data_IF_044067928558
#
_entry.id   IF_044067928558
#
_cell.length_a   1.000
_cell.length_b   1.000
_cell.length_c   1.000
_cell.angle_alpha   90.00
_cell.angle_beta   90.00
_cell.angle_gamma   90.00
#
_symmetry.space_group_name_H-M   'P 1'
#
loop_
_entity.id
_entity.type
_entity.pdbx_description
1 polymer ?
#
# COMPACT_ATOMS: atom_id res chain seq x y z
N UNK A 1 -17.57 12.20 -10.38
CA UNK A 1 -16.84 11.91 -9.11
C UNK A 1 -17.03 10.34 -8.70
N UNK A 2 -15.53 10.05 -8.84
CA UNK A 2 -15.76 8.41 -8.61
C UNK A 2 -13.70 8.67 -8.19
N UNK A 3 -13.54 9.43 -6.79
CA UNK A 3 -12.01 9.40 -6.51
C UNK A 3 -12.36 9.31 -4.83
N UNK A 4 -13.27 8.34 -4.87
CA UNK A 4 -13.52 8.46 -2.85
C UNK A 4 -13.73 6.80 -2.74
N UNK A 5 -12.92 5.57 -3.51
CA UNK A 5 -13.15 4.12 -2.65
C UNK A 5 -12.43 3.79 -2.44
N UNK A 6 -10.47 4.40 -2.50
CA UNK A 6 -9.43 3.46 -2.24
C UNK A 6 -8.91 3.37 -0.47
N UNK A 7 -9.87 4.67 0.04
CA UNK A 7 -9.46 5.69 1.19
C UNK A 7 -10.18 4.66 2.74
N UNK A 8 -10.92 3.39 2.83
CA UNK A 8 -11.74 3.10 3.45
C UNK A 8 -11.51 1.60 4.09
N UNK A 9 -10.42 0.69 3.17
CA UNK A 9 -10.64 -0.41 3.54
C UNK A 9 -9.31 -1.13 2.83
N UNK A 10 -8.83 -2.35 4.34
CA UNK A 10 -7.48 -2.54 3.61
C UNK A 10 -7.20 -3.20 2.19
N UNK A 11 -6.08 -3.35 1.32
CA UNK A 11 -5.91 -3.79 0.05
C UNK A 11 -4.71 -4.95 0.06
N UNK A 12 -4.65 -6.04 -0.48
CA UNK A 12 -3.84 -6.30 -0.80
C UNK A 12 -3.04 -6.51 -2.03
N UNK A 13 -1.89 -6.24 -1.84
CA UNK A 13 -1.05 -5.68 -3.50
C UNK A 13 0.27 -6.39 -3.64
N UNK A 14 0.61 -7.30 -4.55
CA UNK A 14 1.50 -7.66 -5.31
C UNK A 14 2.18 -7.25 -6.41
N UNK A 15 3.26 -6.77 -6.15
CA UNK A 15 4.05 -5.95 -6.98
C UNK A 15 4.75 -7.03 -7.79
N UNK A 16 5.14 -6.49 -8.70
CA UNK A 16 5.46 -7.88 -10.04
C UNK A 16 6.14 -6.75 -10.66
N UNK A 17 7.12 -7.04 -11.29
CA UNK A 17 8.25 -6.87 -12.78
C UNK A 17 7.37 -6.29 -14.10
N UNK A 18 5.98 -5.71 -13.77
CA UNK A 18 5.39 -5.16 -14.59
C UNK A 18 5.07 -6.09 -15.63
N UNK A 19 5.99 -7.27 -16.62
CA UNK A 19 5.88 -7.82 -17.27
C UNK A 19 4.27 -8.73 -17.89
N UNK A 20 3.89 -9.19 -18.70
CA UNK A 20 2.70 -9.80 -18.59
C UNK A 20 3.17 -11.20 -18.11
N UNK A 21 3.77 -11.80 -18.27
CA UNK A 21 3.96 -13.26 -17.07
C UNK A 21 3.85 -12.78 -16.05
N UNK A 22 4.63 -11.78 -15.59
CA UNK A 22 4.85 -11.44 -13.80
C UNK A 22 3.26 -11.25 -13.72
N UNK A 23 2.72 -10.52 -13.99
CA UNK A 23 1.08 -10.03 -14.02
C UNK A 23 0.59 -11.40 -13.83
N UNK A 24 -0.26 -12.61 -15.07
CA UNK A 24 -0.06 -13.53 -14.84
C UNK A 24 0.12 -14.38 -13.71
N UNK A 25 1.53 -14.37 -13.41
CA UNK A 25 1.56 -15.15 -12.34
C UNK A 25 1.27 -14.90 -11.16
N UNK A 26 1.12 -13.61 -10.86
CA UNK A 26 0.73 -12.67 -9.91
C UNK A 26 -0.84 -12.95 -9.59
N UNK A 27 -1.29 -12.87 -10.38
CA UNK A 27 -3.04 -13.29 -10.37
C UNK A 27 -3.04 -15.02 -9.81
N UNK A 28 -2.42 -15.29 -10.34
CA UNK A 28 -2.57 -16.70 -10.00
C UNK A 28 -1.71 -16.69 -8.79
N UNK A 29 -1.04 -16.37 -8.02
CA UNK A 29 -0.67 -16.40 -6.56
C UNK A 29 -1.72 -16.05 -5.93
N UNK A 30 -2.54 -14.79 -6.32
CA UNK A 30 -3.86 -13.89 -5.01
C UNK A 30 -5.04 -14.65 -5.31
N UNK A 31 -5.26 -15.28 -6.60
CA UNK A 31 -6.74 -15.96 -7.18
C UNK A 31 -7.09 -16.67 -5.88
N UNK A 32 -6.73 -17.71 -5.57
CA UNK A 32 -6.92 -18.56 -4.24
C UNK A 32 -7.32 -17.85 -3.09
N UNK A 33 -6.75 -16.78 -2.57
CA UNK A 33 -6.43 -16.06 -1.69
C UNK A 33 -8.20 -15.18 -1.75
N UNK A 34 -7.97 -14.50 -2.78
CA UNK A 34 -9.47 -13.22 -3.11
C UNK A 34 -10.54 -14.39 -3.16
N UNK A 35 -10.83 -15.95 -3.95
CA UNK A 35 -11.64 -16.50 -3.66
C UNK A 35 -12.19 -17.45 -2.54
N UNK A 36 -11.26 -17.59 -1.75
CA UNK A 36 -11.46 -17.90 0.01
C UNK A 36 -12.01 -16.64 0.71
N UNK A 37 -11.79 -15.75 0.33
CA UNK A 37 -12.14 -14.40 1.71
C UNK A 37 -13.72 -14.48 0.78
N UNK A 38 -13.58 -13.85 -0.57
CA UNK A 38 -15.04 -13.83 -0.77
C UNK A 38 -16.30 -15.33 -0.75
N UNK A 39 -15.72 -16.15 -0.84
CA UNK A 39 -17.07 -17.02 -0.21
C UNK A 39 -16.96 -17.26 1.51
N UNK A 40 -15.86 -16.61 1.91
CA UNK A 40 -16.33 -16.61 3.81
C UNK A 40 -17.55 -15.76 4.30
N UNK A 41 -17.74 -14.39 3.11
CA UNK A 41 -18.84 -13.84 3.41
C UNK A 41 -19.03 -12.65 4.72
N UNK A 42 -18.14 -12.43 5.51
CA UNK A 42 -17.96 -11.86 6.12
C UNK A 42 -17.03 -10.74 6.52
N UNK A 43 -17.18 -9.43 6.88
CA UNK A 43 -16.88 -8.50 7.43
C UNK A 43 -15.68 -7.89 7.03
N UNK A 44 -14.07 -7.81 6.70
CA UNK A 44 -13.69 -7.30 5.72
C UNK A 44 -13.35 -7.04 4.37
N UNK A 45 -13.85 -6.19 4.06
CA UNK A 45 -13.53 -6.10 2.88
C UNK A 45 -11.93 -5.99 1.97
N UNK A 46 -11.72 -6.94 2.01
CA UNK A 46 -10.16 -7.19 1.33
C UNK A 46 -10.18 -6.89 -0.09
N UNK A 47 -9.63 -5.80 -0.77
CA UNK A 47 -9.94 -5.43 -2.41
C UNK A 47 -7.83 -6.35 -3.17
N UNK A 48 -8.28 -7.16 -3.71
CA UNK A 48 -6.93 -7.54 -4.12
C UNK A 48 -6.35 -7.39 -5.61
N UNK A 49 -5.42 -6.58 -5.59
CA UNK A 49 -4.36 -6.04 -6.51
C UNK A 49 -3.23 -6.62 -7.44
N UNK A 50 -3.15 -7.12 -8.50
CA UNK A 50 -1.75 -6.81 -8.84
C UNK A 50 -1.01 -5.73 -9.81
N UNK A 51 -0.16 -5.30 -9.08
CA UNK A 51 0.74 -3.87 -9.59
C UNK A 51 1.96 -4.23 -10.05
N UNK A 52 2.45 -3.33 -11.33
CA UNK A 52 3.00 -3.99 -12.39
C UNK A 52 4.23 -2.68 -12.28
N UNK A 53 4.67 -1.80 -13.30
CA UNK A 53 5.76 -0.68 -13.02
C UNK A 53 4.59 0.52 -13.84
N UNK A 54 3.85 1.07 -12.80
CA UNK A 54 2.98 2.07 -13.45
C UNK A 54 2.91 3.03 -11.99
N UNK A 55 2.67 4.38 -12.75
CA UNK A 55 2.67 5.55 -12.00
C UNK A 55 2.01 5.25 -10.90
N UNK A 56 1.08 4.59 -10.39
CA UNK A 56 -0.33 4.30 -9.27
C UNK A 56 0.95 3.37 -8.82
N UNK A 57 1.55 2.47 -9.00
CA UNK A 57 2.19 1.52 -8.10
C UNK A 57 3.55 2.16 -7.31
N UNK A 58 4.19 3.27 -8.39
CA UNK A 58 5.17 4.22 -7.67
C UNK A 58 4.62 4.83 -6.82
N UNK A 59 3.15 5.81 -7.31
CA UNK A 59 2.69 6.24 -5.63
C UNK A 59 2.15 5.44 -4.47
N UNK A 60 1.97 4.47 -4.74
CA UNK A 60 1.57 3.54 -3.56
C UNK A 60 2.90 2.99 -2.74
N UNK A 61 4.28 2.75 -3.27
CA UNK A 61 5.64 2.69 -2.54
C UNK A 61 6.13 3.59 -1.85
N UNK A 62 5.75 4.84 -2.65
CA UNK A 62 5.79 6.47 -1.87
C UNK A 62 5.25 6.23 -0.40
N UNK A 63 4.66 6.78 -0.97
CA UNK A 63 2.90 6.89 0.40
C UNK A 63 3.16 5.79 1.75
N UNK A 64 3.48 4.31 1.38
CA UNK A 64 3.97 3.52 2.60
C UNK A 64 5.20 2.90 2.55
N UNK A 65 6.35 3.92 1.87
CA UNK A 65 7.85 3.86 2.17
C UNK A 65 8.13 2.07 1.78
N UNK A 66 7.66 2.21 0.68
CA UNK A 66 8.52 0.55 -0.02
C UNK A 66 9.34 0.53 -0.04
N UNK A 67 10.47 -0.56 -0.29
CA UNK A 67 11.53 -1.24 -1.43
C UNK A 67 10.46 -1.21 -3.10
N UNK A 68 11.63 -0.92 -3.63
CA UNK A 68 11.49 -1.20 -5.13
C UNK A 68 11.83 -2.51 -5.40
N UNK A 69 11.50 -3.66 -4.55
CA UNK A 69 11.75 -5.25 -4.87
C UNK A 69 10.79 -5.94 -5.28
N UNK A 70 11.21 -6.53 -6.26
CA UNK A 70 9.94 -7.42 -7.18
C UNK A 70 10.72 -8.98 -6.97
N UNK A 71 9.14 -10.16 -7.01
CA UNK A 71 8.08 -9.44 -6.44
C UNK A 71 8.04 -9.38 -5.30
N UNK A 72 7.14 -8.13 -4.54
CA UNK A 72 6.58 -7.59 -3.41
C UNK A 72 4.96 -7.77 -3.16
N UNK A 73 4.99 -8.80 -1.78
CA UNK A 73 3.57 -9.02 -1.35
C UNK A 73 3.24 -7.94 0.09
N UNK A 74 2.14 -7.23 -0.23
CA UNK A 74 1.95 -6.37 0.72
C UNK A 74 0.30 -6.64 1.13
N UNK A 75 0.04 -5.88 2.65
CA UNK A 75 -1.30 -5.56 3.32
C UNK A 75 -1.28 -4.21 3.48
N UNK A 76 -1.75 -3.39 2.71
CA UNK A 76 -1.92 -1.60 2.95
C UNK A 76 -3.08 -1.72 3.57
N UNK A 77 -3.54 -1.12 4.58
CA UNK A 77 -4.46 -1.07 5.75
C UNK A 77 -4.26 0.21 5.88
N UNK A 78 -5.12 1.14 5.16
CA UNK A 78 -5.72 2.58 5.28
C UNK A 78 -6.47 3.07 6.47
N UNK A 79 -7.01 2.70 7.20
CA UNK A 79 -7.94 2.93 7.95
C UNK A 79 -7.03 2.65 9.44
N UNK A 80 -6.13 2.14 9.63
CA UNK A 80 -5.26 2.19 10.37
C UNK A 80 -3.64 2.83 10.11
N UNK A 81 -3.61 3.19 8.84
CA UNK A 81 -2.34 3.80 8.26
C UNK A 81 -0.78 2.73 8.82
N UNK A 82 -1.11 1.49 8.87
CA UNK A 82 -0.34 0.52 8.66
C UNK A 82 -0.13 -0.41 7.53
N UNK A 83 1.41 -0.54 6.63
CA UNK A 83 2.07 -1.60 5.97
C UNK A 83 2.16 -2.81 6.53
N UNK A 84 1.67 -3.65 6.03
CA UNK A 84 2.49 -5.00 6.22
C UNK A 84 2.91 -5.99 5.12
N UNK A 85 4.17 -5.98 5.19
CA UNK A 85 5.12 -6.70 4.21
C UNK A 85 5.53 -8.29 4.57
N UNK A 86 5.73 -8.63 3.74
CA UNK A 86 5.58 -10.40 3.55
C UNK A 86 7.03 -10.49 3.61
N UNK A 87 7.48 -11.34 4.50
CA UNK A 87 9.05 -11.73 4.47
C UNK A 87 9.53 -12.56 3.47
N UNK A 88 8.60 -13.47 3.08
CA UNK A 88 8.75 -14.32 1.70
C UNK A 88 9.38 -13.96 0.47
N UNK A 89 10.50 -14.29 0.47
CA UNK A 89 10.97 -13.73 -1.18
C UNK A 89 10.15 -14.86 -2.78
N UNK A 90 9.96 -15.99 -2.03
CA UNK A 90 9.35 -16.66 -3.08
C UNK A 90 7.68 -16.82 -2.87
N UNK A 91 7.39 -15.58 -3.74
CA UNK A 91 5.83 -16.11 -3.54
C UNK A 91 5.04 -16.84 -4.47
N UNK A 92 3.97 -17.96 -3.60
CA UNK A 92 3.26 -19.08 -4.01
C UNK A 92 2.18 -18.92 -3.46
N UNK A 93 0.68 -19.22 -4.01
CA UNK A 93 -0.62 -19.08 -3.49
C UNK A 93 -0.41 -19.77 -2.32
N UNK A 94 -0.23 -20.52 -1.81
CA UNK A 94 -0.36 -20.96 -0.37
C UNK A 94 -0.17 -19.68 0.29
N UNK A 95 1.09 -19.13 -0.17
CA UNK A 95 1.70 -18.13 1.04
C UNK A 95 1.46 -16.81 0.90
N UNK A 96 1.07 -16.55 -0.14
CA UNK A 96 -0.34 -15.60 -0.36
C UNK A 96 -1.81 -15.23 0.97
N UNK A 97 -2.38 -16.99 0.29
CA UNK A 97 -3.48 -17.53 1.42
C UNK A 97 -3.32 -17.04 2.81
N UNK A 98 -2.12 -17.48 3.35
CA UNK A 98 -1.29 -17.92 4.79
C UNK A 98 -1.48 -16.57 5.03
N UNK A 99 -0.76 -15.37 4.08
CA UNK A 99 -0.31 -14.10 4.70
C UNK A 99 -1.71 -13.48 4.51
N UNK A 100 -2.54 -13.71 4.34
CA UNK A 100 -3.97 -12.95 4.31
C UNK A 100 -4.71 -13.32 6.18
N UNK A 101 -4.46 -14.83 5.92
CA UNK A 101 -4.68 -14.89 6.89
C UNK A 101 -4.43 -14.71 8.32
N UNK A 102 -3.18 -14.73 8.71
CA UNK A 102 -2.02 -14.31 9.69
C UNK A 102 -2.90 -13.15 9.98
N UNK A 103 -2.46 -12.01 8.53
CA UNK A 103 -3.34 -10.25 9.15
C UNK A 103 -5.12 -10.46 9.81
N UNK A 104 -5.68 -11.26 9.25
CA UNK A 104 -7.36 -11.04 9.53
C UNK A 104 -7.32 -11.84 10.81
N UNK A 105 -6.15 -12.96 10.78
CA UNK A 105 -6.13 -13.48 13.22
C UNK A 105 -5.34 -12.05 13.66
N UNK A 106 -4.46 -11.02 13.21
CA UNK A 106 -3.79 -10.01 13.89
C UNK A 106 -2.36 -10.60 14.00
N UNK A 107 -1.92 -11.16 13.72
CA UNK A 107 -0.38 -12.27 14.13
C UNK A 107 0.46 -11.38 13.14
N UNK A 108 -0.05 -10.82 12.30
CA UNK A 108 1.17 -10.03 11.51
C UNK A 108 1.72 -8.94 12.40
N UNK A 109 3.20 -8.45 12.32
CA UNK A 109 3.76 -7.03 12.77
C UNK A 109 3.46 -5.83 11.86
N UNK A 110 2.56 -4.89 11.93
CA UNK A 110 2.50 -3.74 11.47
C UNK A 110 3.74 -2.66 11.50
N UNK A 111 3.45 -2.14 10.25
CA UNK A 111 4.70 -0.85 9.80
C UNK A 111 4.09 0.53 9.72
N UNK A 112 3.67 1.24 10.66
CA UNK A 112 3.47 2.33 10.38
C UNK A 112 3.82 2.99 9.58
N UNK A 113 2.88 3.50 8.36
CA UNK A 113 3.30 4.61 7.26
C UNK A 113 3.43 5.99 7.85
N UNK A 114 4.68 6.50 6.84
CA UNK A 114 5.39 7.73 8.15
C UNK A 114 4.04 9.19 7.99
N UNK A 115 3.48 9.75 8.61
CA UNK A 115 2.62 10.69 8.21
C UNK A 115 3.36 11.71 7.21
N UNK A 116 2.84 11.76 6.11
CA UNK A 116 3.22 12.62 5.03
C UNK A 116 3.69 13.44 5.38
N UNK A 117 4.67 14.03 5.18
CA UNK A 117 5.24 15.55 6.04
C UNK A 117 4.86 16.29 4.55
N UNK A 118 4.05 17.17 4.43
CA UNK A 118 3.27 18.03 4.02
C UNK A 118 4.54 18.67 4.27
N UNK A 119 5.40 19.34 3.22
CA UNK A 119 6.41 20.38 3.49
C UNK A 119 5.36 21.48 3.87
N UNK A 120 5.77 21.77 5.46
CA UNK A 120 5.38 22.85 6.00
C UNK A 120 6.59 23.71 6.11
N UNK A 121 6.73 23.97 4.69
CA UNK A 121 7.45 25.42 5.03
C UNK A 121 6.38 26.43 5.85
N UNK A 122 7.04 26.13 7.16
CA UNK A 122 6.24 27.26 8.50
C UNK A 122 7.59 27.87 9.27
N UNK A 123 8.59 28.09 8.77
CA UNK A 123 9.43 29.10 9.57
C UNK A 123 10.62 29.21 8.41
N UNK A 124 10.92 30.16 8.19
CA UNK A 124 11.10 32.08 8.99
C UNK A 124 10.66 32.70 8.30
N UNK A 125 9.78 33.36 9.13
CA UNK A 125 9.33 35.17 9.34
C UNK A 125 10.72 35.66 9.75
N UNK A 126 11.51 35.73 9.22
CA UNK A 126 12.45 36.99 10.40
C UNK A 126 11.88 38.23 10.08
N UNK A 127 11.09 38.51 11.80
CA UNK A 127 10.83 39.85 12.27
C UNK A 127 12.08 41.38 11.80
N UNK A 128 11.26 42.25 11.91
CA UNK A 128 11.76 43.63 12.31
C UNK A 128 13.13 44.42 10.53
N UNK A 129 11.81 45.01 9.88
CA UNK A 129 12.66 46.12 10.13
C UNK A 129 13.57 46.56 8.63
N UNK A 130 12.74 47.07 7.91
CA UNK A 130 13.69 48.45 7.04
C UNK A 130 12.60 49.07 6.50
N UNK A 131 12.54 50.57 6.56
CA UNK A 131 12.15 51.77 5.44
C UNK A 131 11.67 51.64 4.02
N UNK A 132 11.02 52.77 3.68
CA UNK A 132 11.22 54.20 3.88
C UNK A 132 9.68 53.97 2.66
N UNK A 133 8.99 55.46 3.30
CA UNK A 133 8.01 55.96 2.21
C UNK A 133 8.44 56.41 1.21
N UNK A 134 7.49 56.49 -0.31
CA UNK A 134 8.02 57.21 -1.06
C UNK A 134 6.43 57.45 -1.98
N UNK A 135 6.42 58.98 -1.21
CA UNK A 135 5.56 60.19 -2.24
C UNK A 135 3.95 59.30 -3.05
#
# INVERSE_FOLDING_TARGET
>A
MASVVINERSCVILFTDGSDSGLEQGRSVLSPAATKESEKGDVRDLLFFVAGEDELSENVRDFADLDDTCPMLIILDSPEQNVYVCPEAKLSPQVASKFVESFLQGELTPTPIPPMIADVNLAECPTESQVEAVV
#
